data_IF_807991961917
#
_entry.id   IF_807991961917
#
_cell.length_a   1.000
_cell.length_b   1.000
_cell.length_c   1.000
_cell.angle_alpha   90.00
_cell.angle_beta   90.00
_cell.angle_gamma   90.00
#
_symmetry.space_group_name_H-M   'P 1'
#
loop_
_entity.id
_entity.type
_entity.pdbx_description
1 polymer ?
#
# COMPACT_ATOMS: atom_id res chain seq x y z
N UNK A 1 30.50 -1.60 3.62
CA UNK A 1 29.62 -2.29 2.56
C UNK A 1 28.07 -2.00 2.96
N UNK A 2 27.56 -1.04 2.14
CA UNK A 2 25.81 -0.49 2.05
C UNK A 2 24.81 -1.78 1.78
N UNK A 3 24.97 -2.61 2.73
CA UNK A 3 23.99 -4.05 2.39
C UNK A 3 22.35 -3.50 2.35
N UNK A 4 21.98 -3.46 1.22
CA UNK A 4 20.03 -3.53 0.60
C UNK A 4 19.76 -4.30 1.52
N UNK A 5 18.86 -4.04 2.23
CA UNK A 5 17.85 -4.61 2.88
C UNK A 5 15.98 -4.52 2.57
N UNK A 6 15.99 -6.03 1.75
CA UNK A 6 14.39 -5.91 1.83
C UNK A 6 13.32 -6.70 2.33
N UNK A 7 12.28 -5.83 2.65
CA UNK A 7 11.52 -5.68 3.79
C UNK A 7 9.88 -6.16 3.36
N UNK A 8 9.63 -6.45 1.81
CA UNK A 8 8.43 -6.64 1.48
C UNK A 8 8.14 -7.20 0.27
N UNK A 9 7.36 -8.70 0.63
CA UNK A 9 7.09 -8.98 -0.87
C UNK A 9 5.59 -9.55 -0.70
N UNK A 10 4.89 -9.41 -1.68
CA UNK A 10 3.25 -9.58 -1.95
C UNK A 10 2.89 -10.14 -3.33
N UNK A 11 2.77 -11.64 -3.15
CA UNK A 11 2.57 -12.83 -4.34
C UNK A 11 0.84 -12.25 -4.98
N UNK A 12 1.06 -12.13 -6.21
CA UNK A 12 -0.81 -12.37 -6.58
C UNK A 12 -0.43 -13.73 -7.60
N UNK A 13 -1.45 -14.05 -8.28
CA UNK A 13 -1.55 -14.60 -9.60
C UNK A 13 -0.86 -14.22 -10.42
N UNK A 14 -1.03 -12.89 -10.86
CA UNK A 14 -0.13 -11.61 -12.01
C UNK A 14 1.04 -11.59 -11.62
N UNK A 15 1.59 -11.95 -10.31
CA UNK A 15 3.02 -11.24 -9.78
C UNK A 15 3.13 -12.18 -8.52
N UNK A 16 3.35 -13.56 -9.34
CA UNK A 16 3.83 -14.55 -8.64
C UNK A 16 5.54 -14.86 -7.15
N UNK A 17 6.23 -13.37 -8.17
CA UNK A 17 7.19 -13.34 -7.21
C UNK A 17 7.23 -11.97 -6.33
N UNK A 18 6.00 -11.95 -6.23
CA UNK A 18 5.95 -11.03 -5.22
C UNK A 18 6.26 -9.44 -5.06
N UNK A 19 6.64 -8.55 -6.55
CA UNK A 19 6.91 -7.88 -6.94
C UNK A 19 5.95 -6.50 -6.63
N UNK A 20 6.49 -5.48 -5.40
CA UNK A 20 5.55 -4.52 -5.12
C UNK A 20 7.02 -3.60 -5.50
N UNK A 21 5.95 -1.95 -5.73
CA UNK A 21 6.71 -0.84 -5.39
C UNK A 21 6.33 0.20 -4.95
N UNK A 22 6.33 1.34 -4.71
CA UNK A 22 6.07 2.88 -4.08
C UNK A 22 6.18 2.34 -2.54
N UNK A 23 7.15 2.39 -2.12
CA UNK A 23 7.54 2.18 -0.28
C UNK A 23 7.36 3.63 0.10
N UNK A 24 6.58 3.46 1.36
CA UNK A 24 6.63 4.86 1.86
C UNK A 24 6.12 4.15 3.61
N UNK A 25 7.53 4.83 4.32
CA UNK A 25 7.71 4.49 5.71
C UNK A 25 6.55 5.77 6.30
N UNK A 26 6.14 5.19 7.84
CA UNK A 26 5.62 6.87 8.03
C UNK A 26 5.15 6.04 9.65
N UNK A 27 6.30 6.61 10.64
CA UNK A 27 6.31 6.25 11.92
C UNK A 27 4.83 7.11 12.79
N UNK A 28 4.30 6.86 14.11
CA UNK A 28 3.03 6.81 14.49
C UNK A 28 2.99 6.04 15.90
N UNK A 29 2.94 6.76 16.92
CA UNK A 29 2.89 6.24 18.01
C UNK A 29 3.97 5.63 17.97
N UNK A 30 3.74 4.23 19.01
CA UNK A 30 4.65 3.09 19.44
C UNK A 30 5.01 2.42 17.80
N UNK A 31 4.61 2.36 16.95
CA UNK A 31 4.49 1.94 15.36
C UNK A 31 5.24 2.66 14.39
N UNK A 32 5.89 1.59 13.41
CA UNK A 32 6.54 2.50 12.10
C UNK A 32 5.44 1.11 10.82
N UNK A 33 5.30 1.70 10.33
CA UNK A 33 3.88 1.46 9.07
C UNK A 33 4.78 1.00 8.28
N UNK A 34 5.18 0.13 6.91
CA UNK A 34 5.18 0.34 6.06
C UNK A 34 4.40 -0.13 4.43
N UNK A 35 3.67 1.54 4.20
CA UNK A 35 3.02 1.29 2.85
C UNK A 35 3.70 0.89 1.40
N UNK A 36 3.23 0.02 1.06
CA UNK A 36 3.72 -0.48 -0.38
C UNK A 36 2.73 -0.56 -1.75
N UNK A 37 2.53 -0.75 -2.66
CA UNK A 37 1.62 -1.30 -3.74
C UNK A 37 1.99 -2.67 -4.38
N UNK A 38 1.20 -3.11 -3.99
CA UNK A 38 1.28 -5.05 -4.53
C UNK A 38 -0.13 -4.90 -5.97
N UNK A 39 0.32 -5.90 -7.09
CA UNK A 39 -0.48 -6.27 -8.27
C UNK A 39 -0.02 -5.52 -9.50
N UNK A 40 -0.85 -5.23 -10.21
CA UNK A 40 -0.92 -4.68 -11.70
C UNK A 40 -1.24 -3.27 -11.70
N UNK A 41 -0.16 -2.09 -12.01
CA UNK A 41 -0.87 -1.16 -12.12
C UNK A 41 -1.41 -0.40 -13.20
N UNK A 42 -0.78 -1.20 -14.35
CA UNK A 42 -0.55 -0.30 -15.63
C UNK A 42 -1.13 -1.42 -16.80
N UNK A 43 -1.24 -0.54 -17.80
CA UNK A 43 -2.34 -1.43 -19.18
C UNK A 43 -0.99 -1.63 -20.04
N UNK A 44 -1.03 -2.98 -20.69
CA UNK A 44 0.43 -3.19 -21.50
C UNK A 44 -0.18 -2.11 -22.97
N UNK A 45 0.86 -2.44 -23.84
CA UNK A 45 0.66 -1.44 -25.26
C UNK A 45 -0.28 -2.35 -25.19
N UNK A 46 -1.59 -1.31 -25.73
CA UNK A 46 -2.89 -1.76 -26.87
C UNK A 46 -4.02 -1.36 -25.92
N UNK A 47 -3.77 -1.30 -24.48
CA UNK A 47 -4.59 -0.65 -23.74
C UNK A 47 -5.14 -1.46 -22.92
N UNK A 48 -4.67 -2.83 -22.91
CA UNK A 48 -5.12 -3.98 -21.91
C UNK A 48 -4.76 -4.41 -20.65
N UNK A 49 -5.79 -4.57 -19.53
CA UNK A 49 -4.92 -5.00 -18.46
C UNK A 49 -4.62 -6.28 -18.09
N UNK A 50 -3.25 -5.91 -17.27
CA UNK A 50 -2.76 -7.56 -16.89
C UNK A 50 -3.62 -8.51 -16.09
N UNK A 51 -4.45 -7.39 -15.12
CA UNK A 51 -5.24 -8.19 -14.24
C UNK A 51 -6.47 -8.40 -14.07
N UNK A 52 -6.70 -10.05 -14.09
CA UNK A 52 -8.00 -10.89 -14.25
C UNK A 52 -8.81 -10.74 -13.48
N UNK A 53 -7.98 -10.67 -11.78
CA UNK A 53 -9.21 -10.61 -10.85
C UNK A 53 -8.70 -9.15 -9.63
N UNK A 54 -10.02 -9.09 -9.48
CA UNK A 54 -9.27 -8.15 -7.94
C UNK A 54 -8.29 -8.11 -7.14
N UNK A 55 -8.31 -9.33 -6.70
CA UNK A 55 -6.35 -9.49 -5.78
C UNK A 55 -5.36 -9.19 -6.78
N UNK A 56 -5.30 -9.21 -8.26
CA UNK A 56 -4.07 -9.00 -9.24
C UNK A 56 -4.26 -7.77 -9.38
N UNK A 57 -5.34 -6.57 -9.09
CA UNK A 57 -5.41 -5.49 -9.57
C UNK A 57 -4.43 -4.63 -8.45
N UNK A 58 -3.72 -3.54 -8.89
CA UNK A 58 -2.67 -2.28 -8.17
C UNK A 58 -3.57 -2.45 -6.55
N UNK A 59 -3.33 -2.07 -5.95
CA UNK A 59 -3.56 -1.86 -4.74
C UNK A 59 -2.70 -1.15 -3.72
N UNK A 60 -3.01 -0.73 -2.57
CA UNK A 60 -2.40 -0.25 -1.50
C UNK A 60 -2.30 -1.73 -0.34
N UNK A 61 -1.02 -1.90 0.26
CA UNK A 61 -1.06 -3.06 1.09
C UNK A 61 -0.26 -2.03 2.41
N UNK A 62 -0.49 -2.32 3.68
CA UNK A 62 0.08 -1.91 4.93
C UNK A 62 0.84 -3.12 5.72
N UNK A 63 1.98 -2.95 6.16
CA UNK A 63 2.41 -4.04 7.39
C UNK A 63 2.60 -2.55 8.40
N UNK A 64 3.42 -3.37 9.40
CA UNK A 64 3.73 -2.29 10.21
C UNK A 64 4.54 -3.15 11.55
N UNK A 65 5.74 -2.18 11.64
CA UNK A 65 6.63 -3.52 12.95
C UNK A 65 6.76 -2.48 14.67
N UNK A 66 6.78 -2.47 15.73
CA UNK A 66 7.02 -1.71 16.93
C UNK A 66 8.34 -0.69 16.92
N UNK A 67 8.11 0.62 16.98
CA UNK A 67 9.34 1.74 17.19
C UNK A 67 10.71 1.24 17.53
N UNK A 68 9.61 0.88 19.03
CA UNK A 68 10.95 0.81 20.47
C UNK A 68 11.95 -0.42 19.41
N UNK A 69 11.41 -1.52 18.83
CA UNK A 69 12.65 -2.43 18.75
C UNK A 69 12.95 -2.26 17.07
N UNK A 70 13.16 -0.48 16.39
CA UNK A 70 13.90 -0.22 15.53
C UNK A 70 15.27 0.24 16.01
N UNK A 71 15.26 0.60 17.44
CA UNK A 71 16.65 1.76 18.06
C UNK A 71 17.48 0.67 18.67
N UNK A 72 16.82 -0.37 19.46
CA UNK A 72 17.28 -1.65 19.83
C UNK A 72 18.16 -2.18 18.54
N UNK A 73 18.07 -2.30 17.67
CA UNK A 73 18.75 -3.54 16.96
C UNK A 73 20.15 -2.68 16.11
N UNK A 74 21.34 -3.94 16.20
CA UNK A 74 22.39 -3.39 15.37
C UNK A 74 21.75 -3.65 13.38
N UNK A 75 20.94 -4.48 13.07
CA UNK A 75 20.42 -4.75 11.63
C UNK A 75 18.89 -4.55 11.12
N UNK A 76 18.85 -3.94 10.28
CA UNK A 76 17.21 -3.77 9.53
C UNK A 76 16.48 -5.16 9.61
N UNK A 77 17.50 -6.30 9.32
CA UNK A 77 16.69 -7.39 9.02
C UNK A 77 16.54 -8.22 9.65
N UNK A 78 16.81 -8.46 11.04
CA UNK A 78 16.02 -9.68 11.57
C UNK A 78 14.92 -9.16 12.51
N UNK A 79 14.23 -7.95 11.85
CA UNK A 79 12.91 -7.68 12.99
C UNK A 79 12.21 -7.20 11.65
N UNK A 80 11.40 -8.42 11.40
CA UNK A 80 9.86 -7.95 10.05
C UNK A 80 8.56 -7.21 10.65
N UNK A 81 8.22 -6.73 9.24
CA UNK A 81 7.14 -5.96 9.41
C UNK A 81 6.20 -7.43 8.61
N UNK A 82 4.84 -6.90 10.21
CA UNK A 82 4.20 -7.78 10.00
C UNK A 82 2.77 -7.25 9.36
N UNK A 83 1.59 -7.92 8.79
CA UNK A 83 0.53 -7.29 8.51
C UNK A 83 -0.61 -7.38 10.25
N UNK A 84 -1.65 -7.28 9.36
CA UNK A 84 -2.87 -7.68 10.69
C UNK A 84 -2.89 -8.73 11.38
N UNK A 85 -2.60 -9.70 10.06
CA UNK A 85 -2.96 -11.26 10.50
C UNK A 85 -1.61 -11.81 11.18
N UNK A 86 -0.52 -10.71 11.62
CA UNK A 86 0.80 -11.59 11.98
C UNK A 86 1.45 -12.10 11.18
N UNK A 87 1.44 -11.86 9.48
CA UNK A 87 2.19 -12.53 8.82
C UNK A 87 3.32 -11.70 8.81
N UNK A 88 4.41 -12.68 8.53
CA UNK A 88 5.67 -11.27 7.49
C UNK A 88 5.44 -10.83 6.15
N UNK A 89 5.84 -9.50 6.44
CA UNK A 89 5.83 -8.92 4.71
C UNK A 89 7.08 -9.73 4.11
N UNK A 90 8.11 -9.76 4.57
CA UNK A 90 9.29 -9.91 3.72
C UNK A 90 9.29 -11.68 3.33
N UNK A 91 8.47 -12.66 4.24
CA UNK A 91 8.74 -13.70 4.20
C UNK A 91 7.43 -14.46 3.29
N UNK A 92 6.11 -13.65 3.68
CA UNK A 92 5.06 -14.81 4.01
C UNK A 92 4.13 -13.99 3.08
N UNK A 93 4.47 -13.59 2.32
CA UNK A 93 3.07 -12.58 1.28
C UNK A 93 2.07 -11.59 2.53
N UNK A 94 2.81 -11.31 3.93
CA UNK A 94 2.02 -10.48 4.49
C UNK A 94 1.64 -9.30 3.40
N UNK A 95 0.45 -8.64 4.13
CA UNK A 95 0.16 -7.58 3.47
C UNK A 95 -1.27 -7.05 4.22
N UNK A 96 -1.75 -6.16 4.78
CA UNK A 96 -3.20 -5.47 5.34
C UNK A 96 -3.55 -4.80 4.22
N UNK A 97 -4.62 -5.31 3.04
CA UNK A 97 -4.96 -4.14 2.45
C UNK A 97 -5.52 -2.61 2.55
N UNK A 98 -5.43 -1.44 2.26
CA UNK A 98 -6.27 -0.10 2.75
C UNK A 98 -6.67 0.17 1.41
N UNK A 99 -6.50 -0.18 0.15
CA UNK A 99 -7.33 0.70 -0.92
C UNK A 99 -7.08 -0.31 -1.96
N UNK A 100 -7.88 -0.78 -2.73
CA UNK A 100 -8.09 -1.33 -4.05
C UNK A 100 -9.36 -1.28 -4.48
N UNK A 101 -9.18 -1.66 -5.50
CA UNK A 101 -10.26 -0.99 -6.58
C UNK A 101 -11.47 -1.02 -6.09
N UNK A 102 -12.72 0.16 -6.23
CA UNK A 102 -14.38 -0.01 -5.93
C UNK A 102 -14.61 1.52 -6.38
N UNK A 103 -16.15 1.02 -6.53
CA UNK A 103 -16.56 2.51 -6.67
C UNK A 103 -16.27 3.81 -7.89
N UNK A 104 -15.87 3.47 -9.13
CA UNK A 104 -15.73 3.98 -10.13
C UNK A 104 -13.81 4.45 -10.12
N UNK A 105 -13.24 3.69 -8.85
CA UNK A 105 -11.82 4.19 -9.10
C UNK A 105 -11.46 2.27 -9.14
N UNK A 106 -10.45 1.99 -9.93
CA UNK A 106 -9.47 1.66 -10.59
C UNK A 106 -8.43 1.26 -10.27
N UNK A 107 -6.36 0.35 -10.06
CA UNK A 107 -5.83 0.30 -10.02
C UNK A 107 -5.25 1.39 -9.00
N UNK A 108 -5.38 1.92 -7.57
CA UNK A 108 -5.22 2.97 -7.24
C UNK A 108 -3.60 2.28 -6.06
N UNK A 109 -2.97 3.36 -6.10
CA UNK A 109 -1.34 3.14 -5.80
C UNK A 109 -0.69 4.33 -5.51
N UNK A 110 0.81 3.75 -5.65
CA UNK A 110 1.60 4.55 -5.54
C UNK A 110 1.65 5.58 -4.90
N UNK A 111 1.19 5.54 -3.60
CA UNK A 111 0.97 5.90 -2.26
C UNK A 111 1.68 7.14 -1.68
N UNK A 112 1.59 7.94 -1.08
CA UNK A 112 2.58 8.68 0.38
C UNK A 112 1.45 8.97 1.27
N UNK A 113 1.92 9.14 2.19
CA UNK A 113 1.27 10.31 3.28
C UNK A 113 1.18 11.25 3.55
N UNK A 114 0.18 12.14 4.13
CA UNK A 114 0.23 13.72 4.13
C UNK A 114 -0.09 13.81 5.34
N UNK A 115 0.55 14.61 6.31
CA UNK A 115 0.31 15.38 7.58
C UNK A 115 0.04 16.66 6.99
N UNK A 116 -1.20 17.04 6.97
CA UNK A 116 -1.68 18.58 7.43
C UNK A 116 -1.86 18.83 8.71
N UNK A 117 -0.80 19.79 9.51
CA UNK A 117 -1.37 20.76 10.52
C UNK A 117 -1.95 22.02 10.18
N UNK A 118 -2.13 22.70 9.29
CA UNK A 118 -2.52 23.57 8.81
C UNK A 118 -3.94 24.58 9.93
N UNK A 119 -3.94 25.25 9.38
CA UNK A 119 -5.14 26.36 9.96
C UNK A 119 -6.29 25.68 9.65
N UNK A 120 -6.92 24.85 8.94
CA UNK A 120 -8.13 24.19 8.67
C UNK A 120 -8.31 23.02 9.78
N UNK A 121 -7.17 22.43 10.55
CA UNK A 121 -7.17 21.52 11.23
C UNK A 121 -6.26 20.25 10.96
N UNK A 122 -6.05 19.57 12.09
CA UNK A 122 -5.46 18.66 11.98
C UNK A 122 -5.94 16.84 10.97
N UNK A 123 -5.11 17.11 10.14
CA UNK A 123 -5.98 16.09 9.12
C UNK A 123 -4.26 14.86 9.14
N UNK A 124 -4.93 13.67 8.95
CA UNK A 124 -3.79 12.71 8.10
C UNK A 124 -4.38 12.20 6.66
N UNK A 125 -3.39 11.87 5.86
CA UNK A 125 -4.14 11.79 4.50
C UNK A 125 -3.27 10.58 3.82
N UNK A 126 -4.27 9.89 2.92
CA UNK A 126 -3.41 8.49 1.92
C UNK A 126 -3.65 10.01 0.63
N UNK A 127 -2.59 10.03 -0.02
CA UNK A 127 -2.72 10.60 -1.24
C UNK A 127 -2.25 9.26 -2.22
N UNK A 128 -2.58 9.17 -3.35
CA UNK A 128 -2.41 8.23 -5.16
C UNK A 128 -2.80 8.54 -5.68
N UNK A 129 -1.96 7.81 -7.00
CA UNK A 129 -3.24 7.81 -8.46
C UNK A 129 -4.16 6.74 -8.76
N UNK A 130 -5.02 6.92 -9.10
CA UNK A 130 -6.29 5.88 -9.93
C UNK A 130 -6.15 6.20 -11.00
N UNK A 131 -7.01 5.07 -12.00
CA UNK A 131 -7.39 5.01 -12.90
C UNK A 131 -9.07 5.18 -12.89
N UNK A 132 -9.76 6.60 -13.51
CA UNK A 132 -11.00 6.05 -13.40
C UNK A 132 -11.94 4.93 -14.05
N UNK A 133 -12.82 4.26 -13.41
CA UNK A 133 -13.74 3.29 -14.10
C UNK A 133 -14.89 3.74 -14.06
N UNK A 134 -15.71 3.24 -15.09
CA UNK A 134 -16.54 3.07 -15.56
C UNK A 134 -17.74 1.71 -15.44
N UNK A 135 -18.67 1.96 -14.25
CA UNK A 135 -18.90 1.31 -13.94
C UNK A 135 -20.23 0.32 -14.72
N UNK A 136 -20.81 1.19 -16.33
CA UNK A 136 -21.73 1.20 -16.59
C UNK A 136 -20.99 0.41 -18.04
N UNK A 137 -20.05 0.79 -18.10
CA UNK A 137 -19.10 -0.11 -19.38
C UNK A 137 -18.51 -1.56 -18.58
N UNK A 138 -18.19 -1.47 -17.45
CA UNK A 138 -17.49 -2.28 -16.73
C UNK A 138 -15.91 -2.63 -17.28
N UNK A 139 -15.50 -1.01 -17.01
CA UNK A 139 -14.12 -1.21 -17.71
C UNK A 139 -12.92 0.14 -17.20
N UNK A 140 -11.84 -0.05 -17.00
CA UNK A 140 -11.02 1.34 -16.56
C UNK A 140 -11.21 2.15 -17.55
N UNK A 141 -10.93 3.32 -17.27
CA UNK A 141 -10.65 4.00 -18.37
C UNK A 141 -9.47 4.74 -18.56
N UNK A 142 -8.92 5.42 -19.63
CA UNK A 142 -7.53 5.99 -20.10
C UNK A 142 -7.41 6.97 -18.87
N UNK A 143 -5.83 7.20 -18.74
CA UNK A 143 -5.13 7.67 -18.00
C UNK A 143 -5.22 7.71 -16.40
N UNK A 144 -4.43 8.57 -15.67
CA UNK A 144 -4.29 8.40 -14.09
C UNK A 144 -4.81 9.75 -13.64
N UNK A 145 -5.67 10.18 -12.32
CA UNK A 145 -6.04 10.50 -11.86
C UNK A 145 -5.17 10.63 -10.39
N UNK A 146 -4.84 12.33 -9.67
CA UNK A 146 -4.76 12.11 -8.49
C UNK A 146 -6.19 11.98 -7.13
N UNK A 147 -5.69 11.18 -6.43
CA UNK A 147 -6.93 10.67 -5.36
C UNK A 147 -5.95 11.05 -3.64
N UNK A 148 -6.92 11.37 -3.00
CA UNK A 148 -6.51 11.36 -1.89
C UNK A 148 -7.42 11.13 -0.39
N UNK A 149 -7.78 10.50 0.22
CA UNK A 149 -8.64 10.18 1.37
C UNK A 149 -8.12 10.65 2.82
N UNK A 150 -9.13 10.69 3.85
CA UNK A 150 -8.59 10.53 5.19
C UNK A 150 -8.05 9.33 5.65
N UNK A 151 -7.22 9.41 6.33
CA UNK A 151 -6.78 8.25 7.08
C UNK A 151 -6.92 8.19 8.38
N UNK A 152 -7.38 7.42 8.92
CA UNK A 152 -7.29 6.92 10.28
C UNK A 152 -6.87 5.82 10.92
N UNK A 153 -7.10 5.57 12.57
CA UNK A 153 -6.57 4.30 12.98
C UNK A 153 -7.84 3.87 13.65
N UNK A 154 -7.41 2.35 13.67
CA UNK A 154 -8.78 1.68 14.63
C UNK A 154 -8.26 1.51 16.15
N UNK A 155 -8.78 0.52 16.76
CA UNK A 155 -8.47 1.00 18.23
C UNK A 155 -7.23 -0.05 18.35
N UNK A 156 -7.31 -0.80 17.49
CA UNK A 156 -5.54 -1.44 17.12
C UNK A 156 -4.52 -0.94 16.99
N UNK A 157 -4.81 0.31 16.34
CA UNK A 157 -3.70 1.27 15.85
C UNK A 157 -3.23 0.60 13.80
N UNK A 158 -4.05 0.13 13.33
CA UNK A 158 -4.28 -0.29 12.07
C UNK A 158 -4.47 1.04 11.03
N UNK A 159 -4.01 1.53 10.19
CA UNK A 159 -5.09 2.27 9.28
C UNK A 159 -6.19 2.03 8.31
N UNK A 160 -6.93 2.79 8.26
CA UNK A 160 -8.20 2.63 7.39
C UNK A 160 -8.19 4.07 6.72
N UNK A 161 -8.75 3.83 5.21
CA UNK A 161 -8.95 4.69 4.55
C UNK A 161 -10.77 5.17 4.68
N UNK A 162 -10.77 6.57 5.06
CA UNK A 162 -12.27 7.12 5.34
C UNK A 162 -13.16 7.77 4.73
#
# INVERSE_FOLDING_TARGET
MEQLVHLEQNSSATQPLGQTEAAYLYSRGSWTYLFFSSGRCCPQKGGEWPAKAAGDVYRVMVCRRSSDRAAEMASWADEDFADRAGKSCRADNGGTEILASHGGIWAPGGQGILEDDGAGGEGLYLYYHYVPFDEQAGKPEKGFRFGFNKLQFDNDAWPVVV
#
